data_IF_223132178539
#
_entry.id   IF_223132178539
#
_cell.length_a   1.000
_cell.length_b   1.000
_cell.length_c   1.000
_cell.angle_alpha   90.00
_cell.angle_beta   90.00
_cell.angle_gamma   90.00
#
_symmetry.space_group_name_H-M   'P 1'
#
loop_
_entity.id
_entity.type
_entity.pdbx_description
1 polymer ?
#
# COMPACT_ATOMS: atom_id res chain seq x y z
N UNK A 1 -4.53 -22.75 21.38
CA UNK A 1 -5.80 -21.37 20.56
C UNK A 1 -5.08 -21.26 19.51
N UNK A 2 -6.00 -20.44 18.47
CA UNK A 2 -5.48 -19.66 16.87
C UNK A 2 -4.51 -18.64 17.34
N UNK A 3 -3.48 -18.49 16.86
CA UNK A 3 -3.41 -17.23 16.37
C UNK A 3 -4.34 -15.84 16.17
N UNK A 4 -3.97 -14.90 17.31
CA UNK A 4 -5.11 -13.90 16.80
C UNK A 4 -4.23 -12.61 16.02
N UNK A 5 -4.97 -11.72 15.15
CA UNK A 5 -4.16 -11.23 14.05
C UNK A 5 -5.04 -10.28 13.69
N UNK A 6 -5.11 -8.75 13.98
CA UNK A 6 -5.69 -7.60 14.12
C UNK A 6 -5.29 -6.86 12.06
N UNK A 7 -6.03 -6.38 11.52
CA UNK A 7 -5.72 -5.85 10.37
C UNK A 7 -6.78 -4.62 10.12
N UNK A 8 -5.98 -3.56 10.16
CA UNK A 8 -6.93 -2.64 10.22
C UNK A 8 -6.41 -1.98 8.59
N UNK A 9 -7.31 -0.91 8.24
CA UNK A 9 -7.99 -1.04 7.15
C UNK A 9 -8.39 -1.95 5.78
N UNK A 10 -8.93 -2.87 6.59
CA UNK A 10 -9.15 -4.64 6.46
C UNK A 10 -10.21 -4.75 5.13
N UNK A 11 -10.78 -3.44 4.84
CA UNK A 11 -12.08 -3.31 3.27
C UNK A 11 -10.79 -2.50 2.37
N UNK A 12 -9.89 -2.26 2.72
CA UNK A 12 -8.87 -1.96 1.05
C UNK A 12 -8.07 -2.72 0.91
N UNK A 13 -7.42 -1.89 -0.20
CA UNK A 13 -7.32 -3.18 -1.67
C UNK A 13 -5.71 -4.41 -0.92
N UNK A 14 -5.37 -3.78 -0.07
CA UNK A 14 -4.16 -4.84 0.84
C UNK A 14 -4.65 -5.45 1.80
N UNK A 15 -5.49 -4.75 2.39
CA UNK A 15 -6.60 -5.80 3.73
C UNK A 15 -7.15 -7.03 3.10
N UNK A 16 -8.18 -6.46 2.32
CA UNK A 16 -8.80 -7.31 1.63
C UNK A 16 -8.23 -8.67 1.40
N UNK A 17 -7.07 -9.13 0.59
CA UNK A 17 -6.26 -9.71 -0.14
C UNK A 17 -5.64 -10.92 1.73
N UNK A 18 -5.25 -10.05 2.15
CA UNK A 18 -4.86 -10.37 4.22
C UNK A 18 -5.44 -11.40 4.47
N UNK A 19 -6.73 -10.72 4.40
CA UNK A 19 -7.94 -11.51 4.74
C UNK A 19 -7.66 -12.72 4.35
N UNK A 20 -8.27 -13.00 3.04
CA UNK A 20 -8.49 -14.39 1.78
C UNK A 20 -7.18 -14.99 2.33
N UNK A 21 -6.31 -14.49 2.53
CA UNK A 21 -5.04 -15.60 2.81
C UNK A 21 -4.70 -16.25 3.85
N UNK A 22 -5.14 -15.73 4.99
CA UNK A 22 -4.97 -15.72 6.29
C UNK A 22 -6.01 -17.04 6.81
N UNK A 23 -7.26 -16.49 6.44
CA UNK A 23 -8.69 -16.92 7.08
C UNK A 23 -8.51 -18.45 7.80
N UNK A 24 -7.68 -19.26 6.96
CA UNK A 24 -7.38 -20.80 7.47
C UNK A 24 -6.09 -20.71 8.63
N UNK A 25 -5.68 -19.67 9.07
CA UNK A 25 -4.44 -19.81 9.77
C UNK A 25 -4.80 -19.19 10.85
N UNK A 26 -5.23 -18.23 10.71
CA UNK A 26 -5.64 -16.89 12.23
C UNK A 26 -6.87 -16.65 12.16
N UNK A 27 -7.28 -16.48 13.72
CA UNK A 27 -8.33 -15.89 13.85
C UNK A 27 -8.42 -14.40 13.71
N UNK A 28 -9.18 -13.60 12.73
CA UNK A 28 -8.87 -12.58 12.29
C UNK A 28 -9.69 -11.52 12.34
N UNK A 29 -9.57 -10.25 13.10
CA UNK A 29 -10.66 -8.97 13.64
C UNK A 29 -9.97 -8.14 12.62
N UNK A 30 -10.54 -7.60 11.77
CA UNK A 30 -10.87 -6.56 10.90
C UNK A 30 -11.12 -5.35 11.75
N UNK A 31 -10.48 -3.84 10.88
CA UNK A 31 -11.42 -2.74 11.47
C UNK A 31 -10.51 -1.98 10.54
N UNK A 32 -11.75 -1.00 9.66
CA UNK A 32 -11.61 -0.08 8.95
C UNK A 32 -13.46 0.81 9.02
N UNK A 33 -13.08 1.90 8.87
CA UNK A 33 -14.18 3.18 9.13
C UNK A 33 -15.22 3.15 7.34
N UNK A 34 -14.20 2.62 6.27
CA UNK A 34 -15.01 2.55 4.72
C UNK A 34 -15.19 3.87 4.64
N UNK A 35 -14.43 4.91 4.79
CA UNK A 35 -14.17 6.14 4.17
C UNK A 35 -13.53 6.11 2.96
N UNK A 36 -13.24 5.09 2.45
CA UNK A 36 -12.94 4.85 0.78
C UNK A 36 -13.63 3.68 -0.09
N UNK A 37 -14.31 3.03 1.11
CA UNK A 37 -14.81 1.67 0.38
C UNK A 37 -16.47 1.36 0.96
N UNK A 38 -17.22 2.29 0.50
CA UNK A 38 -18.68 1.64 1.91
C UNK A 38 -19.07 0.86 1.17
N UNK A 39 -19.65 0.03 2.01
CA UNK A 39 -20.43 -1.31 1.93
C UNK A 39 -19.62 -2.73 1.40
N UNK A 40 -18.85 -2.71 2.26
CA UNK A 40 -18.01 -3.56 2.35
C UNK A 40 -17.99 -4.51 3.59
N UNK A 41 -18.38 -5.60 3.06
CA UNK A 41 -18.06 -6.85 4.09
C UNK A 41 -17.33 -7.77 3.95
N UNK A 42 -15.99 -8.13 4.33
CA UNK A 42 -15.11 -9.10 4.50
C UNK A 42 -15.60 -10.49 4.83
N UNK A 43 -15.96 -11.19 4.05
CA UNK A 43 -16.44 -12.65 4.47
C UNK A 43 -15.10 -14.04 4.79
N UNK A 44 -13.97 -12.80 5.17
CA UNK A 44 -12.61 -14.04 5.47
C UNK A 44 -12.24 -13.27 6.62
N UNK A 45 -13.16 -13.20 7.76
CA UNK A 45 -12.95 -12.47 8.93
C UNK A 45 -13.85 -13.43 9.72
N UNK A 46 -13.10 -13.17 11.42
CA UNK A 46 -13.99 -13.87 12.55
C UNK A 46 -14.49 -12.62 12.72
N UNK A 47 -14.22 -10.99 12.93
CA UNK A 47 -14.46 -10.53 13.51
C UNK A 47 -14.43 -9.09 12.55
N UNK A 48 -16.04 -8.21 12.66
CA UNK A 48 -15.27 -6.67 11.73
C UNK A 48 -15.93 -5.97 12.41
N UNK A 49 -15.30 -4.57 12.60
CA UNK A 49 -15.79 -3.45 13.22
C UNK A 49 -15.57 -2.32 12.36
N UNK A 50 -16.63 -1.80 11.67
CA UNK A 50 -17.02 -0.60 11.02
C UNK A 50 -16.59 0.59 12.24
N UNK A 51 -15.05 0.87 12.55
CA UNK A 51 -14.98 2.17 13.57
C UNK A 51 -14.14 2.92 12.64
N UNK A 52 -13.47 3.86 13.45
CA UNK A 52 -12.74 4.67 13.75
C UNK A 52 -11.26 4.15 14.66
N UNK A 53 -10.09 3.74 14.25
CA UNK A 53 -8.98 2.92 14.87
C UNK A 53 -9.13 3.96 16.36
N UNK A 54 -8.97 4.94 16.75
CA UNK A 54 -9.30 5.10 17.80
C UNK A 54 -10.25 4.92 18.87
N UNK A 55 -11.45 4.74 18.25
CA UNK A 55 -12.94 3.98 19.08
C UNK A 55 -12.60 2.38 19.46
N UNK A 56 -12.10 1.73 18.19
CA UNK A 56 -11.76 0.76 18.03
C UNK A 56 -10.66 0.16 19.30
N UNK A 57 -9.43 1.26 19.59
CA UNK A 57 -8.56 0.53 20.78
C UNK A 57 -8.94 1.03 22.25
N UNK A 58 -10.25 1.80 22.16
CA UNK A 58 -10.41 2.37 23.69
C UNK A 58 -11.76 1.08 24.30
N UNK A 59 -12.16 0.33 22.89
CA UNK A 59 -13.34 -0.78 23.43
C UNK A 59 -13.02 -2.17 23.21
N UNK A 60 -11.96 -2.47 22.23
CA UNK A 60 -11.26 -3.88 21.84
C UNK A 60 -10.27 -3.71 22.50
N UNK A 61 -9.96 -4.93 24.15
CA UNK A 61 -8.83 -4.60 25.13
C UNK A 61 -8.61 -6.46 24.15
N UNK A 62 -7.81 -6.67 23.36
CA UNK A 62 -7.61 -7.78 22.66
C UNK A 62 -5.82 -7.87 22.49
N UNK A 63 -5.81 -9.61 23.06
CA UNK A 63 -4.26 -9.80 22.75
C UNK A 63 -4.16 -10.13 21.39
N UNK A 64 -3.24 -9.56 20.55
CA UNK A 64 -3.06 -9.96 18.98
C UNK A 64 -1.54 -10.61 18.91
N UNK A 65 -1.63 -11.48 18.05
CA UNK A 65 0.11 -12.00 17.54
C UNK A 65 0.16 -11.13 16.58
N UNK A 66 -0.10 -10.44 15.90
CA UNK A 66 0.23 -9.44 14.99
C UNK A 66 -0.98 -8.56 14.79
N UNK A 67 -0.38 -7.36 14.63
CA UNK A 67 -1.12 -6.14 13.88
C UNK A 67 -0.15 -5.77 12.88
N UNK A 68 -1.42 -5.85 11.11
CA UNK A 68 -1.43 -5.66 10.30
C UNK A 68 -1.73 -4.22 9.67
N UNK A 69 -1.10 -3.37 10.51
CA UNK A 69 -1.47 -1.37 10.08
C UNK A 69 -1.49 -1.00 8.77
N UNK A 70 -2.53 -1.30 8.03
CA UNK A 70 -2.73 -0.57 6.70
C UNK A 70 -3.45 0.49 6.32
N UNK A 71 -4.37 0.75 7.49
CA UNK A 71 -5.06 1.91 7.53
C UNK A 71 -4.55 3.10 7.28
N UNK A 72 -4.95 3.89 6.08
CA UNK A 72 -4.09 5.29 5.68
C UNK A 72 -4.95 5.84 4.81
N UNK A 73 -5.19 7.67 4.80
CA UNK A 73 -5.55 8.12 4.05
C UNK A 73 -4.63 7.93 2.81
N UNK A 74 -5.05 7.62 1.97
CA UNK A 74 -4.06 7.71 0.33
C UNK A 74 -4.82 7.79 -0.53
N UNK A 75 -3.83 8.38 -2.30
CA UNK A 75 -4.46 8.57 -2.90
C UNK A 75 -3.79 10.03 -3.33
N UNK A 76 -3.32 10.23 -4.60
CA UNK A 76 -2.82 11.63 -5.30
C UNK A 76 -3.92 12.44 -4.94
N UNK A 77 -4.82 12.26 -5.19
CA UNK A 77 -6.65 13.85 -5.26
C UNK A 77 -6.65 14.11 -3.76
N UNK A 78 -6.45 13.09 -2.82
CA UNK A 78 -6.34 13.57 -1.21
C UNK A 78 -5.11 14.39 -1.07
N UNK A 79 -3.86 14.10 -1.70
CA UNK A 79 -2.57 14.46 -1.07
C UNK A 79 -2.63 16.51 -1.47
N UNK A 80 -3.02 16.36 -2.59
CA UNK A 80 -3.73 17.60 -3.09
C UNK A 80 -4.61 18.54 -2.57
N UNK A 81 -6.22 17.73 -2.67
CA UNK A 81 -7.58 18.65 -1.87
C UNK A 81 -6.95 18.77 -0.44
N UNK A 82 -6.87 18.13 0.56
CA UNK A 82 -7.06 18.01 1.94
C UNK A 82 -5.36 17.67 2.40
N UNK A 83 -4.35 17.94 2.11
CA UNK A 83 -3.03 17.44 2.63
C UNK A 83 -3.11 17.63 4.20
N UNK A 84 -3.89 18.50 4.56
CA UNK A 84 -3.77 18.24 6.34
C UNK A 84 -4.46 17.89 6.83
N UNK A 85 -6.17 17.38 6.15
CA UNK A 85 -6.72 16.01 7.06
C UNK A 85 -5.29 14.79 6.24
N UNK A 86 -5.13 14.83 5.73
CA UNK A 86 -4.05 13.34 5.47
C UNK A 86 -3.07 13.46 6.11
N UNK A 87 -1.82 14.73 6.96
CA UNK A 87 -0.90 14.34 7.73
C UNK A 87 -1.92 14.09 9.07
N UNK A 88 -2.37 14.49 9.60
CA UNK A 88 -3.41 14.51 11.18
C UNK A 88 -3.84 13.20 11.27
N UNK A 89 -5.06 12.44 10.09
CA UNK A 89 -5.29 11.17 10.45
C UNK A 89 -4.58 10.16 10.42
N UNK A 90 -3.10 10.49 9.10
CA UNK A 90 -2.49 9.28 9.11
C UNK A 90 -1.07 9.59 10.52
N UNK A 91 -0.94 10.46 10.78
CA UNK A 91 0.13 10.68 12.20
C UNK A 91 -0.64 9.96 13.18
N UNK A 92 -2.25 10.29 13.78
CA UNK A 92 -2.72 10.02 14.93
C UNK A 92 -2.90 8.46 15.04
N UNK A 93 -3.95 8.00 13.25
CA UNK A 93 -3.54 6.51 13.02
C UNK A 93 -2.45 5.39 13.60
N UNK A 94 -1.61 6.17 13.04
CA UNK A 94 0.01 5.71 13.55
C UNK A 94 0.58 5.13 14.74
N UNK A 95 0.18 6.44 15.42
CA UNK A 95 0.99 6.60 16.66
C UNK A 95 0.08 5.78 17.89
N UNK A 96 -1.48 6.20 17.55
CA UNK A 96 -2.61 5.24 18.12
C UNK A 96 -2.36 3.59 18.01
N UNK A 97 -2.16 2.95 17.26
CA UNK A 97 -1.83 1.86 16.52
C UNK A 97 -0.10 1.08 17.70
N UNK A 98 0.87 1.91 17.21
CA UNK A 98 2.03 1.96 17.93
C UNK A 98 1.92 1.86 19.92
N UNK A 99 0.89 2.77 19.98
CA UNK A 99 0.74 2.43 21.46
C UNK A 99 0.51 1.90 22.11
N UNK A 100 -0.72 1.29 21.27
CA UNK A 100 -1.65 0.13 21.17
C UNK A 100 -0.80 -1.75 21.43
N UNK A 101 0.46 -1.34 20.33
CA UNK A 101 1.15 -2.25 20.22
C UNK A 101 2.32 -2.32 21.26
N UNK A 102 2.89 -0.82 21.60
CA UNK A 102 3.56 -1.05 22.89
C UNK A 102 3.15 -1.72 23.80
N UNK A 103 1.96 -1.23 24.09
CA UNK A 103 0.60 -1.99 25.72
C UNK A 103 1.07 -3.22 25.83
N UNK A 104 1.51 -4.45 25.02
CA UNK A 104 1.41 -5.29 24.63
C UNK A 104 2.46 -6.16 24.56
N UNK A 105 3.42 -6.54 24.58
CA UNK A 105 4.93 -7.03 24.69
C UNK A 105 5.10 -8.31 23.96
N UNK A 106 3.87 -8.59 23.38
CA UNK A 106 3.87 -10.19 22.76
C UNK A 106 3.67 -9.47 21.10
N UNK A 107 2.93 -8.65 20.81
CA UNK A 107 2.30 -8.13 19.46
C UNK A 107 3.84 -7.64 18.62
N UNK A 108 3.77 -8.26 17.06
CA UNK A 108 4.46 -7.92 16.32
C UNK A 108 3.66 -7.00 15.38
N UNK A 109 4.28 -5.56 15.10
CA UNK A 109 3.40 -4.75 14.36
C UNK A 109 3.59 -4.72 12.94
N UNK A 110 3.46 -4.90 11.98
CA UNK A 110 3.74 -5.04 10.24
C UNK A 110 2.94 -3.76 9.90
N UNK A 111 3.83 -3.13 9.75
CA UNK A 111 3.46 -1.72 9.37
C UNK A 111 3.68 -1.65 7.25
N UNK A 112 2.40 -1.05 6.83
CA UNK A 112 2.61 -0.56 5.85
C UNK A 112 2.95 0.91 5.51
N UNK A 113 4.51 0.85 5.54
CA UNK A 113 5.11 2.33 4.60
C UNK A 113 4.88 2.39 3.23
N UNK A 114 5.80 2.78 2.63
CA UNK A 114 5.24 3.41 1.04
C UNK A 114 6.56 3.80 0.50
N UNK A 115 6.42 3.72 -0.79
CA UNK A 115 8.05 3.89 -1.53
C UNK A 115 7.72 5.77 -1.88
N UNK A 116 7.03 6.69 -1.40
CA UNK A 116 6.65 7.80 -1.17
C UNK A 116 7.61 7.92 -0.38
N UNK A 117 8.21 7.34 0.90
CA UNK A 117 9.20 7.94 2.02
C UNK A 117 10.22 8.03 1.08
N UNK A 118 10.83 7.60 0.09
CA UNK A 118 11.91 7.60 -0.18
C UNK A 118 11.95 8.14 -2.25
N UNK A 119 10.60 8.64 -2.58
CA UNK A 119 10.55 9.52 -3.65
C UNK A 119 11.19 10.54 -4.01
N UNK A 120 11.55 11.04 -4.80
CA UNK A 120 12.63 12.02 -5.48
C UNK A 120 13.64 11.58 -5.60
N UNK A 121 14.59 10.78 -4.99
CA UNK A 121 15.69 10.27 -5.27
C UNK A 121 16.05 9.87 -6.93
N UNK A 122 17.31 9.88 -7.23
CA UNK A 122 18.16 9.60 -7.95
C UNK A 122 18.89 8.45 -8.44
N UNK A 123 18.55 7.54 -7.22
CA UNK A 123 19.22 6.41 -7.64
C UNK A 123 18.07 5.07 -8.01
N UNK A 124 18.62 4.11 -8.42
CA UNK A 124 17.72 3.37 -9.22
C UNK A 124 18.44 2.08 -9.93
N UNK A 125 17.68 0.64 -9.35
CA UNK A 125 16.71 0.76 -8.37
C UNK A 125 16.64 0.90 -6.91
N UNK A 126 16.00 1.64 -6.09
CA UNK A 126 15.75 2.41 -5.16
C UNK A 126 16.11 1.41 -3.93
N UNK A 127 17.27 1.17 -3.14
CA UNK A 127 17.09 0.80 -2.35
C UNK A 127 16.94 0.75 -0.44
N UNK A 128 16.46 -0.25 0.20
CA UNK A 128 16.13 0.62 1.73
C UNK A 128 16.84 1.63 2.38
N UNK A 129 18.14 1.78 1.75
CA UNK A 129 19.48 2.21 2.30
C UNK A 129 19.92 3.59 2.00
N UNK A 130 18.92 4.45 1.47
CA UNK A 130 18.82 5.47 0.62
C UNK A 130 18.12 6.63 1.57
N UNK A 131 19.22 7.53 1.16
CA UNK A 131 19.26 8.92 1.85
C UNK A 131 18.04 9.78 1.48
N UNK A 132 17.31 9.86 2.94
CA UNK A 132 15.77 10.85 2.40
C UNK A 132 16.16 12.11 2.44
N UNK A 133 15.58 12.51 0.94
CA UNK A 133 15.96 14.03 0.84
C UNK A 133 14.93 15.06 0.72
N UNK A 134 14.69 15.94 1.72
CA UNK A 134 13.49 16.27 2.17
C UNK A 134 13.59 18.33 1.23
N UNK A 135 13.23 17.45 0.33
CA UNK A 135 12.74 18.95 -1.05
C UNK A 135 11.74 19.58 -0.71
N UNK A 136 11.46 21.02 -0.52
CA UNK A 136 10.22 21.47 -0.78
C UNK A 136 9.10 20.87 0.29
N UNK A 137 9.54 21.05 1.24
CA UNK A 137 8.44 20.53 2.77
C UNK A 137 7.14 21.19 2.17
N UNK A 138 6.96 22.10 1.48
CA UNK A 138 5.75 22.97 1.62
C UNK A 138 4.94 22.26 0.50
N UNK A 139 5.15 21.12 -0.37
CA UNK A 139 4.42 20.27 -1.62
C UNK A 139 3.59 19.71 -0.53
N UNK A 140 2.42 19.25 -1.22
CA UNK A 140 1.40 18.53 -0.38
C UNK A 140 1.47 16.88 -0.08
N UNK A 141 2.52 16.26 -0.99
CA UNK A 141 2.59 15.02 -1.66
C UNK A 141 3.21 14.61 0.13
N UNK A 142 4.23 15.98 0.85
CA UNK A 142 4.75 15.44 2.25
C UNK A 142 3.75 15.37 3.65
N UNK A 143 2.51 15.83 3.82
CA UNK A 143 1.45 15.23 3.83
C UNK A 143 1.01 13.88 4.20
N UNK A 144 1.51 13.04 3.25
CA UNK A 144 1.22 11.26 3.48
C UNK A 144 3.00 10.55 3.71
N UNK A 145 4.00 11.87 3.24
CA UNK A 145 5.00 11.27 3.77
C UNK A 145 5.65 11.30 4.96
N UNK A 146 4.98 12.33 5.73
CA UNK A 146 5.88 13.03 7.11
C UNK A 146 4.62 11.71 8.05
N UNK A 147 3.98 11.21 8.03
CA UNK A 147 3.24 10.29 9.00
C UNK A 147 4.02 9.17 8.45
N UNK A 148 4.50 8.77 7.39
CA UNK A 148 4.62 7.53 6.95
C UNK A 148 6.96 7.40 7.66
N UNK A 149 7.41 8.10 7.51
CA UNK A 149 8.56 8.36 8.31
C UNK A 149 8.41 8.19 9.54
N UNK A 150 7.78 9.32 10.27
CA UNK A 150 7.28 9.44 11.36
C UNK A 150 7.31 7.70 12.14
N UNK A 151 6.01 7.16 11.92
CA UNK A 151 6.54 5.76 11.93
C UNK A 151 7.30 4.62 12.04
N UNK A 152 8.25 4.95 10.94
CA UNK A 152 9.37 4.17 10.32
C UNK A 152 10.55 4.83 11.92
N UNK A 153 10.05 5.80 11.83
CA UNK A 153 11.23 6.17 13.09
C UNK A 153 11.05 5.91 14.20
N UNK A 154 9.64 5.65 14.81
CA UNK A 154 9.16 5.58 16.17
C UNK A 154 9.12 4.08 15.99
N UNK A 155 8.95 3.03 14.93
CA UNK A 155 9.50 1.58 15.03
C UNK A 155 10.91 1.12 15.12
N UNK A 156 11.46 2.20 14.98
CA UNK A 156 13.27 1.36 15.02
C UNK A 156 13.36 1.96 16.27
N UNK A 157 13.49 2.75 16.98
CA UNK A 157 13.60 3.45 18.40
C UNK A 157 12.99 3.20 19.30
N UNK A 158 11.92 3.02 19.30
CA UNK A 158 10.84 2.15 20.33
C UNK A 158 10.89 0.55 20.86
N UNK A 159 10.07 0.39 21.33
CA UNK A 159 10.37 -1.02 21.89
C UNK A 159 9.10 -2.34 21.49
N UNK A 160 8.59 -1.54 20.65
CA UNK A 160 7.26 -2.53 19.78
C UNK A 160 8.23 -3.84 18.50
N UNK A 161 8.04 -5.05 18.44
CA UNK A 161 8.76 -6.08 17.45
C UNK A 161 8.40 -5.36 16.01
N UNK A 162 8.27 -4.54 15.32
CA UNK A 162 8.39 -4.83 14.12
C UNK A 162 8.95 -5.25 12.83
N UNK A 163 7.84 -5.10 11.55
CA UNK A 163 8.39 -4.92 10.14
C UNK A 163 7.63 -3.67 9.45
N UNK A 164 8.23 -3.40 8.83
CA UNK A 164 8.00 -1.74 8.01
C UNK A 164 8.15 -2.80 6.35
N UNK A 165 6.83 -2.35 6.07
CA UNK A 165 7.06 -2.54 4.30
C UNK A 165 6.95 -1.39 3.77
N UNK A 166 8.09 -1.28 2.33
CA UNK A 166 7.25 -0.15 1.76
C UNK A 166 6.65 -0.84 0.38
N UNK A 167 5.55 -0.30 0.28
CA UNK A 167 5.05 -1.11 -0.73
C UNK A 167 5.13 0.21 -2.30
N UNK A 168 5.13 -1.13 -3.43
CA UNK A 168 5.59 -0.42 -4.37
C UNK A 168 4.85 -0.34 -5.53
N UNK A 169 3.77 0.47 -5.81
CA UNK A 169 2.46 0.36 -6.88
C UNK A 169 1.57 -0.81 -7.12
N UNK A 170 1.21 -0.97 -5.92
CA UNK A 170 0.19 -2.47 -5.41
C UNK A 170 -0.86 -1.82 -6.36
N UNK A 171 -1.57 -3.23 -7.03
CA UNK A 171 -2.71 -3.14 -7.75
C UNK A 171 -3.33 -3.98 -7.60
N UNK A 172 -5.06 -3.76 -7.76
CA UNK A 172 -5.75 -5.42 -7.72
C UNK A 172 -6.88 -4.92 -8.55
N UNK A 173 -7.92 -5.43 -9.17
CA UNK A 173 -9.25 -5.45 -9.52
C UNK A 173 -9.98 -5.01 -8.34
N UNK A 174 -9.66 -5.19 -7.47
CA UNK A 174 -10.85 -4.34 -6.36
C UNK A 174 -9.93 -2.61 -5.92
N UNK A 175 -9.05 -2.37 -7.09
CA UNK A 175 -8.64 -0.70 -6.55
C UNK A 175 -9.33 0.28 -7.14
N UNK A 176 -9.71 1.30 -6.56
CA UNK A 176 -10.74 2.25 -6.71
C UNK A 176 -10.09 3.55 -6.84
N UNK A 177 -10.36 4.81 -6.75
CA UNK A 177 -9.71 5.96 -7.11
C UNK A 177 -8.74 6.43 -6.51
N UNK A 178 -7.77 6.95 -7.47
CA UNK A 178 -6.30 7.42 -7.03
C UNK A 178 -5.94 6.09 -6.85
N UNK A 179 -6.06 4.71 -7.88
CA UNK A 179 -5.30 3.60 -8.36
C UNK A 179 -4.82 3.60 -9.85
N UNK A 180 -4.15 3.72 -10.04
CA UNK A 180 -3.60 3.25 -11.84
C UNK A 180 -4.63 2.73 -12.56
N UNK A 181 -4.33 1.44 -12.18
CA UNK A 181 -5.43 0.39 -13.16
C UNK A 181 -6.59 0.53 -13.02
N UNK A 182 -7.58 1.62 -12.21
CA UNK A 182 -8.68 2.13 -11.72
C UNK A 182 -9.10 3.42 -12.47
N UNK A 183 -8.23 4.32 -12.71
CA UNK A 183 -8.05 5.73 -13.09
C UNK A 183 -8.22 5.48 -14.57
N UNK A 184 -7.24 4.29 -14.96
CA UNK A 184 -7.20 4.31 -16.70
C UNK A 184 -8.71 3.58 -17.19
N UNK A 185 -8.74 2.60 -16.22
CA UNK A 185 -9.77 1.60 -16.79
C UNK A 185 -11.70 2.89 -16.85
N UNK A 186 -11.64 3.74 -15.80
CA UNK A 186 -12.56 4.42 -15.33
C UNK A 186 -12.68 6.05 -16.57
N UNK A 187 -11.53 6.03 -16.86
CA UNK A 187 -11.48 7.07 -17.75
C UNK A 187 -12.12 6.85 -19.45
N UNK A 188 -11.84 5.13 -19.73
CA UNK A 188 -12.31 4.49 -20.57
C UNK A 188 -13.30 4.79 -20.76
N UNK A 189 -13.95 4.33 -19.53
CA UNK A 189 -15.44 3.95 -19.69
C UNK A 189 -16.53 5.52 -19.65
N UNK A 190 -15.55 6.50 -19.47
CA UNK A 190 -16.47 7.51 -19.67
C UNK A 190 -15.73 8.58 -20.61
N UNK A 191 -15.28 7.78 -21.24
CA UNK A 191 -14.68 8.39 -22.60
C UNK A 191 -13.37 10.03 -22.64
N UNK A 192 -12.57 9.89 -21.41
CA UNK A 192 -12.16 10.32 -21.30
C UNK A 192 -10.31 9.97 -21.42
N UNK A 193 -10.11 10.34 -22.58
CA UNK A 193 -8.43 9.43 -23.01
C UNK A 193 -7.43 10.81 -22.42
N UNK A 194 -7.07 10.70 -21.34
CA UNK A 194 -5.91 11.74 -21.16
C UNK A 194 -5.02 11.06 -19.96
N UNK A 195 -3.98 10.44 -20.41
CA UNK A 195 -2.71 9.72 -19.83
C UNK A 195 -1.92 10.74 -19.07
N UNK A 196 -1.44 10.94 -17.62
CA UNK A 196 -0.30 11.94 -17.32
C UNK A 196 0.77 11.12 -17.51
N UNK A 197 2.28 12.16 -18.04
CA UNK A 197 3.16 11.82 -18.26
C UNK A 197 3.27 10.02 -18.88
N UNK A 198 3.36 10.78 -20.15
CA UNK A 198 3.39 9.21 -20.22
C UNK A 198 5.13 8.34 -20.43
N UNK A 199 5.78 9.06 -20.66
CA UNK A 199 7.05 8.71 -20.27
C UNK A 199 7.79 8.54 -18.89
N UNK A 200 6.91 8.53 -17.65
CA UNK A 200 7.05 8.60 -16.51
C UNK A 200 7.24 7.05 -16.21
N UNK A 201 7.92 6.15 -15.08
CA UNK A 201 7.89 4.74 -15.08
C UNK A 201 7.57 4.27 -14.22
N UNK A 202 6.90 3.45 -13.95
CA UNK A 202 6.78 3.07 -12.66
C UNK A 202 6.76 1.13 -12.69
N UNK A 203 6.85 0.32 -11.37
CA UNK A 203 7.08 -0.98 -11.47
C UNK A 203 5.45 -1.62 -10.34
N UNK A 204 4.81 -2.04 -10.97
CA UNK A 204 3.13 -2.75 -10.63
C UNK A 204 3.60 -4.01 -10.07
N UNK A 205 2.88 -3.81 -8.93
CA UNK A 205 3.21 -4.70 -8.22
C UNK A 205 1.28 -5.92 -7.79
N UNK A 206 1.34 -7.07 -8.39
CA UNK A 206 -0.09 -7.85 -8.33
C UNK A 206 -0.26 -7.66 -6.76
N UNK A 207 -1.49 -7.40 -5.78
CA UNK A 207 -1.96 -7.19 -4.81
C UNK A 207 -1.80 -8.68 -4.13
N UNK A 208 -1.91 -9.94 -5.14
CA UNK A 208 -1.15 -11.06 -4.24
C UNK A 208 -0.62 -11.60 -3.65
N UNK A 209 0.82 -11.48 -4.74
CA UNK A 209 2.20 -11.38 -4.63
C UNK A 209 2.78 -10.42 -3.49
N UNK A 210 2.23 -9.01 -3.61
CA UNK A 210 2.41 -8.27 -2.33
C UNK A 210 2.46 -9.18 -0.87
N UNK A 211 0.74 -9.43 -0.98
CA UNK A 211 0.49 -9.94 -0.04
C UNK A 211 1.07 -11.38 0.72
N UNK A 212 1.67 -12.14 -0.28
CA UNK A 212 2.14 -13.46 0.09
C UNK A 212 3.60 -13.40 0.80
N UNK A 213 4.51 -12.05 0.24
CA UNK A 213 5.84 -11.71 0.52
C UNK A 213 5.29 -11.37 2.05
N UNK A 214 4.41 -10.15 1.94
CA UNK A 214 4.08 -9.77 3.28
C UNK A 214 3.75 -10.50 4.34
N UNK A 215 2.71 -11.61 4.61
CA UNK A 215 2.70 -13.09 5.16
C UNK A 215 4.22 -13.39 5.75
N UNK A 216 4.81 -14.06 5.02
CA UNK A 216 6.36 -14.68 4.42
C UNK A 216 7.02 -14.21 5.53
N UNK A 217 7.33 -12.72 5.38
CA UNK A 217 8.28 -11.93 6.01
C UNK A 217 7.88 -11.94 7.18
N UNK A 218 6.59 -11.51 7.64
CA UNK A 218 5.72 -11.27 9.41
C UNK A 218 6.61 -12.54 10.42
N UNK A 219 6.16 -13.72 9.39
CA UNK A 219 6.68 -14.66 10.23
C UNK A 219 8.35 -14.87 10.76
N UNK A 220 8.95 -14.67 9.85
CA UNK A 220 10.40 -14.63 9.57
C UNK A 220 11.29 -13.11 10.36
N UNK A 221 11.17 -12.38 9.71
CA UNK A 221 11.84 -11.08 9.85
C UNK A 221 11.09 -10.27 11.07
N UNK A 222 12.14 -9.32 11.65
CA UNK A 222 11.99 -8.71 12.91
C UNK A 222 12.98 -7.49 13.00
N UNK A 223 12.52 -6.35 13.26
CA UNK A 223 13.40 -5.67 13.10
C UNK A 223 13.54 -4.63 12.05
N UNK A 224 13.05 -4.78 11.03
CA UNK A 224 13.54 -4.58 9.46
C UNK A 224 12.97 -3.45 8.42
N UNK A 225 12.92 -2.97 7.53
CA UNK A 225 12.48 -2.07 6.63
C UNK A 225 12.59 -2.71 5.32
N UNK A 226 11.41 -2.75 4.51
CA UNK A 226 11.85 -4.14 3.24
C UNK A 226 11.07 -2.89 2.25
N UNK A 227 11.52 -3.29 0.87
CA UNK A 227 10.94 -2.75 -0.26
C UNK A 227 9.88 -4.08 -0.48
N UNK A 228 8.55 -3.88 -0.88
CA UNK A 228 7.57 -4.84 -1.28
C UNK A 228 6.99 -4.43 -2.59
N UNK A 229 7.67 -4.99 -3.43
CA UNK A 229 7.59 -4.57 -5.23
C UNK A 229 7.95 -5.76 -6.25
N UNK A 230 7.71 -5.48 -7.35
CA UNK A 230 8.09 -6.01 -8.85
C UNK A 230 9.45 -4.93 -9.05
N UNK A 231 10.26 -5.89 -9.79
CA UNK A 231 11.64 -5.26 -10.41
C UNK A 231 10.97 -4.70 -11.78
N UNK A 232 10.18 -5.08 -12.11
CA UNK A 232 10.18 -4.93 -13.56
C UNK A 232 9.56 -3.45 -14.11
N UNK A 233 9.98 -2.74 -14.54
CA UNK A 233 9.79 -1.57 -14.89
C UNK A 233 9.44 -1.07 -16.03
N UNK A 234 7.91 -0.52 -16.06
CA UNK A 234 7.19 0.07 -17.36
C UNK A 234 6.96 1.39 -17.65
N UNK A 235 7.22 2.17 -18.89
CA UNK A 235 6.74 3.15 -19.05
C UNK A 235 4.82 3.61 -18.34
N UNK A 236 4.59 4.60 -18.31
CA UNK A 236 2.98 4.66 -18.03
C UNK A 236 2.32 4.44 -19.47
N UNK A 237 2.61 4.84 -20.58
CA UNK A 237 2.67 4.59 -21.82
C UNK A 237 2.32 3.53 -22.27
N UNK A 238 3.07 2.42 -21.64
CA UNK A 238 3.18 0.88 -22.07
C UNK A 238 1.70 0.02 -21.27
N UNK A 239 2.38 0.39 -19.59
CA UNK A 239 0.85 0.40 -18.63
C UNK A 239 -0.20 0.44 -18.78
N UNK A 240 -1.01 1.65 -19.64
CA UNK A 240 -1.74 2.49 -20.66
C UNK A 240 -2.52 1.67 -21.70
N UNK A 241 -1.18 1.17 -22.63
CA UNK A 241 -1.99 0.63 -23.80
C UNK A 241 -1.53 -0.71 -23.31
N UNK A 242 -1.45 -1.85 -22.21
CA UNK A 242 -1.80 -2.97 -21.63
C UNK A 242 -3.54 -2.72 -21.29
N UNK A 243 -3.72 -2.04 -20.43
CA UNK A 243 -4.86 -1.97 -20.06
C UNK A 243 -5.76 -1.63 -21.26
N UNK A 244 -6.09 -0.90 -21.91
CA UNK A 244 -6.70 -0.21 -22.98
C UNK A 244 -7.13 -1.37 -24.00
N UNK A 245 -6.32 -2.31 -24.13
CA UNK A 245 -6.42 -3.65 -25.04
C UNK A 245 -6.66 -4.33 -24.64
N UNK A 246 -7.01 -4.84 -23.49
CA UNK A 246 -7.39 -5.79 -22.53
C UNK A 246 -8.81 -5.47 -22.36
N UNK A 247 -9.14 -3.98 -22.44
CA UNK A 247 -10.28 -3.89 -22.01
C UNK A 247 -11.21 -3.59 -23.33
N UNK A 248 -10.47 -3.84 -24.57
CA UNK A 248 -11.12 -3.39 -25.94
C UNK A 248 -10.96 -2.25 -26.10
N UNK A 249 -10.13 -1.35 -25.71
CA UNK A 249 -9.92 0.31 -26.17
C UNK A 249 -8.83 0.36 -27.13
N UNK A 250 -9.10 0.65 -28.13
CA UNK A 250 -7.46 0.87 -29.74
C UNK A 250 -7.28 1.89 -29.87
N UNK A 251 -7.95 3.25 -29.24
CA UNK A 251 -8.05 5.00 -29.86
C UNK A 251 -6.91 5.24 -29.06
N UNK A 252 -6.50 6.75 -29.72
CA UNK A 252 -5.84 7.47 -28.73
C UNK A 252 -5.44 8.04 -27.33
N UNK A 253 -4.39 8.24 -27.00
CA UNK A 253 -4.46 9.43 -25.95
C UNK A 253 -4.31 10.87 -25.61
N UNK A 254 -4.55 11.71 -25.18
CA UNK A 254 -4.17 13.02 -25.09
C UNK A 254 -3.30 12.73 -23.88
N UNK A 255 -2.19 13.54 -23.69
CA UNK A 255 -1.17 13.75 -22.78
C UNK A 255 -0.93 14.67 -21.86
N UNK A 256 -0.69 15.05 -20.73
CA UNK A 256 -0.83 15.98 -19.79
C UNK A 256 0.41 15.72 -19.03
N UNK A 257 1.53 16.72 -18.65
CA UNK A 257 2.06 16.60 -17.48
C UNK A 257 1.67 16.34 -15.96
N UNK A 258 2.55 15.69 -15.01
CA UNK A 258 2.28 15.55 -13.90
C UNK A 258 2.21 16.84 -13.16
N UNK A 259 2.03 16.95 -12.14
CA UNK A 259 1.40 17.52 -10.89
C UNK A 259 2.90 17.68 -10.30
N UNK A 260 3.53 18.75 -9.61
CA UNK A 260 5.03 19.15 -9.46
C UNK A 260 4.78 18.09 -7.93
N UNK A 261 5.71 17.43 -7.89
CA UNK A 261 6.52 16.42 -7.03
C UNK A 261 5.79 15.27 -7.12
N UNK A 262 5.45 14.42 -8.43
CA UNK A 262 5.37 13.47 -8.48
C UNK A 262 6.72 13.28 -9.29
N UNK A 263 7.11 11.42 -8.50
CA UNK A 263 8.19 10.75 -8.90
C UNK A 263 8.45 10.36 -10.46
N UNK A 264 9.66 10.85 -11.04
CA UNK A 264 9.27 10.27 -12.78
C UNK A 264 9.70 9.10 -13.04
N UNK A 265 10.33 8.58 -11.96
CA UNK A 265 10.77 6.71 -12.02
C UNK A 265 10.37 6.47 -10.53
N UNK A 266 9.88 5.34 -10.34
CA UNK A 266 9.71 4.20 -9.35
C UNK A 266 9.92 2.73 -9.63
N UNK A 267 11.54 2.23 -9.08
CA UNK A 267 11.85 1.42 -9.08
C UNK A 267 12.34 0.78 -7.96
N UNK A 268 11.74 -0.02 -7.23
CA UNK A 268 12.52 -0.87 -6.04
C UNK A 268 13.52 -1.37 -6.41
N UNK A 269 14.74 -1.78 -5.52
CA UNK A 269 15.53 -2.27 -5.32
C UNK A 269 14.77 -3.39 -4.41
N UNK A 270 14.68 -4.91 -4.87
CA UNK A 270 13.98 -5.93 -3.92
C UNK A 270 15.27 -7.52 -3.50
N UNK A 271 16.43 -6.46 -3.77
CA UNK A 271 17.62 -7.41 -3.26
C UNK A 271 17.43 -8.11 -2.37
N UNK A 272 17.05 -7.02 -0.51
CA UNK A 272 16.70 -7.65 0.58
C UNK A 272 15.68 -8.15 0.95
N UNK A 273 14.31 -8.04 -0.15
CA UNK A 273 12.95 -8.81 0.15
C UNK A 273 13.86 -10.29 -0.82
N UNK A 274 14.44 -10.54 -1.60
CA UNK A 274 15.15 -11.59 -2.27
C UNK A 274 15.77 -12.22 -1.29
N UNK A 275 16.96 -11.87 -0.46
CA UNK A 275 17.46 -12.64 0.68
C UNK A 275 16.71 -13.42 1.53
N UNK A 276 15.49 -12.78 1.73
CA UNK A 276 14.34 -13.73 2.69
C UNK A 276 13.44 -14.52 2.03
N UNK A 277 13.13 -14.41 1.27
CA UNK A 277 12.22 -15.20 0.45
C UNK A 277 13.00 -15.32 -0.88
N UNK A 278 13.58 -16.20 -1.33
CA UNK A 278 14.69 -16.41 -2.66
C UNK A 278 13.82 -17.02 -3.74
N UNK A 279 12.87 -17.46 -3.79
CA UNK A 279 12.04 -17.78 -4.45
C UNK A 279 10.98 -16.55 -5.19
N UNK A 280 10.72 -15.50 -4.41
CA UNK A 280 10.20 -14.44 -4.98
C UNK A 280 10.15 -13.57 -6.42
N UNK A 281 9.16 -14.39 -7.51
CA UNK A 281 8.56 -14.09 -8.66
C UNK A 281 7.44 -13.48 -9.16
N UNK A 282 7.76 -12.30 -8.53
CA UNK A 282 6.06 -11.76 -9.05
C UNK A 282 5.91 -11.37 -10.51
N UNK A 283 4.36 -11.70 -10.53
CA UNK A 283 3.70 -12.01 -12.19
C UNK A 283 4.48 -10.60 -12.79
N UNK A 284 3.97 -10.90 -14.21
CA UNK A 284 4.40 -9.50 -14.48
C UNK A 284 2.71 -8.51 -15.19
N UNK A 285 2.95 -7.44 -15.20
CA UNK A 285 2.07 -6.40 -15.32
C UNK A 285 1.13 -6.68 -16.18
N UNK A 286 1.47 -7.36 -17.52
CA UNK A 286 0.60 -7.94 -18.82
C UNK A 286 0.04 -8.96 -18.27
N UNK A 287 0.68 -10.16 -17.83
CA UNK A 287 -0.07 -11.30 -17.60
C UNK A 287 -1.25 -10.85 -16.55
N UNK A 288 -1.27 -10.06 -15.47
CA UNK A 288 -2.17 -10.25 -14.57
C UNK A 288 -2.97 -9.16 -15.33
N UNK A 289 -2.89 -8.29 -15.91
CA UNK A 289 -4.06 -7.52 -16.47
C UNK A 289 -4.95 -8.08 -17.45
N UNK A 290 -4.39 -9.19 -18.12
CA UNK A 290 -5.18 -10.30 -19.27
C UNK A 290 -6.00 -10.95 -17.94
N UNK A 291 -5.27 -11.62 -17.20
CA UNK A 291 -6.02 -12.60 -16.08
C UNK A 291 -7.71 -11.71 -15.51
N UNK A 292 -7.31 -10.86 -15.10
CA UNK A 292 -8.24 -9.95 -14.22
C UNK A 292 -9.09 -8.74 -15.27
N UNK A 293 -9.29 -8.97 -16.47
CA UNK A 293 -9.48 -7.85 -17.50
C UNK A 293 -11.13 -8.22 -17.70
N UNK A 294 -11.95 -9.12 -17.12
CA UNK A 294 -13.44 -9.06 -16.72
C UNK A 294 -13.94 -8.29 -15.60
N UNK A 295 -13.09 -8.14 -14.43
CA UNK A 295 -13.22 -7.23 -13.68
C UNK A 295 -12.67 -6.06 -13.71
N UNK A 296 -12.42 -5.93 -14.52
CA UNK A 296 -11.69 -4.12 -15.15
C UNK A 296 -12.79 -2.90 -15.19
#
# INVERSE_FOLDING_TARGET
>A
MDKKVLITGAAGLIGRELCKQLKDRFYIVGVDNQSRFSNFHPDDLDEYYQSDISNFVETVKNDFDYIYHLAAVNGTNSFYNNPTNVLINNSLCDIIIYSYAESNNKTKLIYASSSEVISGTNSFPTSEEIDINIKNIHNPRWSYRIPKLLMENLLHNGNVKYLSLRYFNVYSEYSGEGHFVYDITNKIKNNNYVIVSPEETRSFCYVSDAVEATIKLAESVDGEVINIGNDQEITIKKATSIISKAVGYNGDWKTVESQEGSAKRRKPDISKLKKYIPDYNPESFESVIHRIKDKL
#
